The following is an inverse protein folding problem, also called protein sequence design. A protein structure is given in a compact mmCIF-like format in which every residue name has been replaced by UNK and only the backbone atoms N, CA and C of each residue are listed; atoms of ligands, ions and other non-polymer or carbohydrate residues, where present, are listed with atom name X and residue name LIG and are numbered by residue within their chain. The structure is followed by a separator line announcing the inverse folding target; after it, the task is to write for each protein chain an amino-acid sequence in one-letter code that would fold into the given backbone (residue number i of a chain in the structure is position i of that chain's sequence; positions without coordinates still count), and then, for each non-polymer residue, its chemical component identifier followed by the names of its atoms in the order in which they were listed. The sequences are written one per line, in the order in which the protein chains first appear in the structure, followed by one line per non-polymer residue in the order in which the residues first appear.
data_IF_724537520446
#
_entry.id   IF_724537520446
#
_cell.length_a   1.000
_cell.length_b   1.000
_cell.length_c   1.000
_cell.angle_alpha   90.00
_cell.angle_beta   90.00
_cell.angle_gamma   90.00
#
_symmetry.space_group_name_H-M   'P 1'
#
loop_
_entity.id
_entity.type
_entity.pdbx_description
1 polymer ?
#
# COMPACT_ATOMS: atom_id res chain seq x y z
N UNK A 1 12.14 25.91 -24.28
CA UNK A 1 13.13 25.93 -23.29
C UNK A 1 12.57 25.21 -22.71
N UNK A 2 12.30 23.46 -22.00
CA UNK A 2 11.53 22.91 -21.21
C UNK A 2 12.88 23.32 -20.29
N UNK A 3 12.43 23.57 -19.31
CA UNK A 3 12.95 23.41 -18.16
C UNK A 3 12.91 21.80 -17.29
N UNK A 4 13.94 21.26 -17.59
CA UNK A 4 13.97 19.65 -16.90
C UNK A 4 14.09 20.01 -15.43
N UNK A 5 13.38 19.81 -14.59
CA UNK A 5 13.33 19.99 -13.38
C UNK A 5 14.24 18.78 -12.59
N UNK A 6 15.43 19.24 -12.51
CA UNK A 6 16.65 18.58 -11.68
C UNK A 6 15.83 17.91 -10.50
N UNK A 7 15.35 16.71 -10.22
CA UNK A 7 14.59 16.42 -8.74
C UNK A 7 15.09 16.03 -8.20
N UNK A 8 15.23 16.72 -7.12
CA UNK A 8 16.75 15.70 -6.10
C UNK A 8 16.72 14.53 -5.64
N UNK A 9 18.04 13.60 -5.12
CA UNK A 9 17.71 12.52 -4.83
C UNK A 9 16.73 12.06 -3.87
N UNK A 10 16.33 12.68 -2.86
CA UNK A 10 15.79 12.12 -1.58
C UNK A 10 14.30 12.11 -2.04
N UNK A 11 13.60 12.97 -2.85
CA UNK A 11 12.21 12.79 -3.37
C UNK A 11 11.96 10.93 -4.12
N UNK A 12 12.98 10.83 -4.72
CA UNK A 12 13.01 9.36 -5.51
C UNK A 12 13.14 8.05 -4.39
N UNK A 13 14.14 9.09 -3.50
CA UNK A 13 14.31 7.36 -1.98
C UNK A 13 13.20 7.43 -1.50
N UNK A 14 12.68 8.61 -1.41
CA UNK A 14 10.85 8.46 -0.11
C UNK A 14 10.23 7.85 -1.42
N UNK A 15 9.81 8.22 -2.77
CA UNK A 15 8.80 7.27 -3.02
C UNK A 15 9.08 6.11 -3.10
N UNK A 16 10.00 5.56 -3.30
CA UNK A 16 10.88 3.90 -3.66
C UNK A 16 10.90 3.10 -2.39
N UNK A 17 11.00 4.29 -0.82
CA UNK A 17 11.51 3.06 0.09
C UNK A 17 9.70 3.27 0.24
N UNK A 18 8.68 4.23 0.48
CA UNK A 18 7.67 4.08 0.76
C UNK A 18 6.64 3.92 -0.38
N UNK A 19 6.83 2.72 -1.50
CA UNK A 19 5.95 2.12 -2.33
C UNK A 19 5.11 1.77 -1.14
N UNK A 20 3.68 1.60 -1.45
CA UNK A 20 2.63 1.25 -1.16
C UNK A 20 2.84 -1.02 -1.06
N UNK A 21 3.45 -1.43 -1.64
CA UNK A 21 3.69 -2.88 -1.21
C UNK A 21 4.51 -3.23 -0.36
N UNK A 22 5.66 -1.97 -0.51
CA UNK A 22 6.72 -2.31 0.76
C UNK A 22 6.43 -1.72 2.66
N UNK A 23 5.06 -0.07 2.16
CA UNK A 23 4.35 0.29 3.39
C UNK A 23 3.54 -1.19 3.78
N UNK A 24 2.70 -2.02 3.31
CA UNK A 24 1.74 -3.21 3.35
C UNK A 24 2.65 -4.39 4.19
N UNK A 25 3.59 -4.46 3.50
CA UNK A 25 4.15 -5.84 3.98
C UNK A 25 5.27 -5.14 5.33
N UNK A 26 5.52 -3.56 5.33
CA UNK A 26 5.81 -3.41 6.51
C UNK A 26 4.86 -3.85 7.60
N UNK A 27 3.61 -3.46 7.50
CA UNK A 27 2.50 -3.55 8.30
C UNK A 27 1.91 -4.66 8.75
N UNK A 28 1.70 -5.57 8.00
CA UNK A 28 1.53 -6.96 7.87
C UNK A 28 2.90 -7.65 8.57
N UNK A 29 3.65 -6.96 8.63
CA UNK A 29 4.85 -8.08 10.14
C UNK A 29 5.04 -6.53 11.28
N UNK A 30 4.94 -5.86 11.24
CA UNK A 30 4.89 -5.04 12.54
C UNK A 30 3.79 -5.49 13.61
N UNK A 31 2.19 -5.05 13.12
CA UNK A 31 1.55 -4.56 13.73
C UNK A 31 0.99 -6.28 14.53
N UNK A 32 0.44 -7.56 13.75
CA UNK A 32 0.45 -8.65 14.47
C UNK A 32 2.03 -9.09 15.50
N UNK A 33 3.00 -8.48 14.91
CA UNK A 33 3.88 -8.57 16.16
C UNK A 33 3.99 -8.13 17.01
N UNK A 34 3.71 -6.55 16.83
CA UNK A 34 3.16 -5.36 18.29
C UNK A 34 2.21 -6.16 18.98
N UNK A 35 1.24 -6.57 18.30
CA UNK A 35 0.16 -7.03 19.37
C UNK A 35 0.42 -8.04 20.08
N UNK A 36 1.08 -9.11 19.32
CA UNK A 36 1.33 -10.47 20.33
C UNK A 36 2.58 -10.70 19.85
N UNK A 37 3.81 -10.98 19.86
CA UNK A 37 5.25 -11.20 19.72
C UNK A 37 5.84 -12.70 19.71
N UNK A 38 5.14 -13.19 18.81
CA UNK A 38 5.36 -14.96 19.12
C UNK A 38 5.98 -15.24 17.41
N UNK A 39 6.53 -16.58 17.03
CA UNK A 39 7.03 -17.05 16.08
C UNK A 39 5.84 -17.20 15.04
N UNK A 40 4.18 -17.35 15.75
CA UNK A 40 3.15 -17.35 14.95
C UNK A 40 3.23 -16.32 14.46
N UNK A 41 2.98 -15.31 15.20
CA UNK A 41 2.40 -13.76 14.56
C UNK A 41 3.67 -13.23 13.84
N UNK A 42 5.28 -13.50 13.56
CA UNK A 42 5.63 -13.25 12.51
C UNK A 42 5.82 -14.03 11.68
N UNK A 43 5.56 -15.17 11.66
CA UNK A 43 5.03 -16.12 10.30
C UNK A 43 3.81 -16.08 9.18
N UNK A 44 2.73 -15.23 10.30
CA UNK A 44 1.10 -15.12 9.67
C UNK A 44 2.45 -13.65 8.68
N UNK A 45 2.57 -12.57 9.04
CA UNK A 45 3.37 -11.26 8.81
C UNK A 45 4.13 -11.65 7.81
N UNK A 46 5.35 -12.42 7.72
CA UNK A 46 6.21 -12.64 6.66
C UNK A 46 5.32 -13.35 5.45
N UNK A 47 4.83 -14.63 5.71
CA UNK A 47 3.97 -14.93 4.57
C UNK A 47 2.89 -13.90 4.11
N UNK A 48 2.14 -13.24 4.61
CA UNK A 48 1.32 -12.56 4.17
C UNK A 48 2.18 -10.99 3.18
N UNK A 49 3.44 -10.82 3.99
CA UNK A 49 4.03 -10.05 2.96
C UNK A 49 4.47 -9.95 1.36
N UNK A 50 5.20 -11.61 2.32
CA UNK A 50 5.84 -12.07 0.76
C UNK A 50 4.84 -12.65 -0.02
N UNK A 51 3.46 -12.77 -0.18
CA UNK A 51 2.32 -13.73 -0.86
C UNK A 51 1.63 -12.82 -1.34
N UNK A 52 1.33 -11.16 -0.76
CA UNK A 52 0.45 -9.91 -1.10
C UNK A 52 1.56 -8.95 -1.93
N UNK A 53 2.42 -9.18 -1.52
CA UNK A 53 3.49 -8.28 -1.77
C UNK A 53 4.73 -8.34 -2.64
N UNK A 54 5.25 -9.44 -2.22
CA UNK A 54 6.50 -10.12 -2.93
C UNK A 54 6.42 -10.59 -4.01
N UNK A 55 5.02 -11.51 -4.33
CA UNK A 55 4.83 -11.98 -5.63
C UNK A 55 4.58 -11.18 -6.66
N UNK A 56 3.70 -9.98 -6.32
CA UNK A 56 2.84 -8.81 -7.16
C UNK A 56 4.16 -8.31 -7.56
N UNK A 57 5.42 -7.91 -6.85
CA UNK A 57 6.62 -7.63 -7.14
C UNK A 57 7.08 -7.73 -7.97
N UNK A 58 7.65 -9.31 -7.80
CA UNK A 58 8.09 -10.29 -8.67
C UNK A 58 7.43 -10.47 -9.63
N UNK A 59 6.45 -10.57 -9.79
CA UNK A 59 5.99 -10.90 -11.19
C UNK A 59 6.30 -9.90 -12.27
N UNK A 60 5.61 -8.77 -11.67
CA UNK A 60 6.09 -7.09 -12.44
C UNK A 60 7.48 -6.98 -12.96
N UNK A 61 8.42 -7.61 -12.17
CA UNK A 61 9.60 -7.26 -12.40
C UNK A 61 9.98 -8.23 -13.69
N UNK A 62 9.53 -9.27 -13.24
CA UNK A 62 9.88 -10.30 -14.36
C UNK A 62 9.23 -10.04 -15.57
N UNK A 63 7.99 -9.56 -15.76
CA UNK A 63 7.37 -9.07 -16.67
C UNK A 63 7.97 -8.14 -17.51
N UNK A 64 8.95 -7.30 -16.47
CA UNK A 64 9.63 -6.04 -16.97
C UNK A 64 10.98 -6.65 -17.73
N UNK A 65 11.37 -7.68 -17.09
CA UNK A 65 12.84 -8.04 -17.88
C UNK A 65 12.59 -8.89 -18.64
N UNK A 66 10.69 -9.42 -19.24
CA UNK A 66 10.68 -9.71 -20.48
C UNK A 66 10.08 -8.96 -21.48
N UNK A 67 10.07 -7.68 -21.29
CA UNK A 67 9.74 -7.03 -21.96
C UNK A 67 8.24 -6.81 -22.34
N UNK A 68 7.64 -7.17 -21.39
CA UNK A 68 6.19 -7.20 -21.64
C UNK A 68 5.08 -6.24 -21.02
N UNK A 69 6.31 -5.64 -19.55
CA UNK A 69 5.88 -4.39 -19.21
C UNK A 69 6.83 -3.27 -19.68
N UNK A 70 7.05 -2.03 -19.69
CA UNK A 70 7.53 -1.05 -19.76
C UNK A 70 8.28 -0.67 -18.82
N UNK A 71 7.98 -1.03 -17.42
CA UNK A 71 8.31 -0.56 -15.87
C UNK A 71 8.02 -0.78 -14.96
N UNK A 72 7.93 -0.91 -13.93
CA UNK A 72 7.71 -1.98 -12.79
C UNK A 72 6.26 -0.42 -12.14
N UNK A 73 6.03 0.35 -12.32
CA UNK A 73 5.06 1.26 -12.21
C UNK A 73 3.85 0.97 -12.88
N UNK A 74 4.17 -0.05 -13.59
CA UNK A 74 3.12 -0.06 -14.82
C UNK A 74 2.20 1.07 -15.38
N UNK A 75 2.94 1.84 -15.91
CA UNK A 75 2.78 3.14 -16.41
C UNK A 75 1.88 2.96 -17.78
N UNK A 76 1.61 1.98 -18.38
CA UNK A 76 0.77 1.33 -19.47
C UNK A 76 -0.85 1.59 -18.91
N UNK A 77 -1.67 2.11 -18.84
CA UNK A 77 -2.78 1.46 -18.38
C UNK A 77 -3.58 -0.11 -18.61
N UNK A 78 -3.39 -0.09 -20.23
CA UNK A 78 -4.51 -1.38 -20.29
C UNK A 78 -3.47 -2.72 -19.69
N UNK A 79 -2.21 -2.49 -18.95
CA UNK A 79 -1.83 -3.36 -18.06
C UNK A 79 -2.06 -3.48 -16.47
N UNK A 80 -2.04 -2.28 -15.79
CA UNK A 80 -2.73 -2.17 -15.16
C UNK A 80 -3.90 -2.81 -14.06
N UNK A 81 -4.85 -3.15 -15.07
CA UNK A 81 -5.94 -4.21 -15.01
C UNK A 81 -5.68 -5.67 -14.50
N UNK A 82 -4.93 -6.26 -15.23
CA UNK A 82 -4.48 -7.43 -15.45
C UNK A 82 -3.68 -7.58 -14.34
N UNK A 83 -2.82 -6.81 -13.59
CA UNK A 83 -1.93 -6.53 -12.48
C UNK A 83 -2.80 -6.16 -11.00
N UNK A 84 -3.60 -5.77 -10.91
CA UNK A 84 -4.58 -5.50 -9.97
C UNK A 84 -5.41 -6.79 -9.94
N UNK A 85 -6.08 -7.10 -10.96
CA UNK A 85 -7.01 -8.51 -10.94
C UNK A 85 -6.30 -9.39 -10.02
N UNK A 86 -4.70 -9.95 -10.32
CA UNK A 86 -3.60 -10.94 -9.81
C UNK A 86 -3.37 -10.31 -8.20
N UNK A 87 -3.33 -9.37 -7.76
CA UNK A 87 -3.32 -8.86 -6.86
C UNK A 87 -4.19 -8.83 -5.64
N UNK A 88 -5.30 -8.67 -6.23
CA UNK A 88 -6.56 -9.12 -5.32
C UNK A 88 -6.90 -10.17 -5.47
N UNK A 89 -6.96 -11.22 -6.50
CA UNK A 89 -7.07 -12.30 -6.00
C UNK A 89 -5.80 -12.91 -4.99
N UNK A 90 -4.71 -12.34 -4.89
CA UNK A 90 -3.68 -13.32 -4.07
C UNK A 90 -4.28 -12.29 -2.95
N UNK A 91 -4.57 -11.41 -2.65
CA UNK A 91 -5.08 -10.67 -1.37
C UNK A 91 -6.58 -11.17 -0.79
N UNK A 92 -7.35 -11.94 -1.81
CA UNK A 92 -8.57 -12.65 -1.34
C UNK A 92 -8.16 -13.90 -0.63
N UNK A 93 -7.26 -14.88 -1.67
CA UNK A 93 -6.79 -15.72 -0.83
C UNK A 93 -6.25 -15.91 0.33
N UNK A 94 -5.36 -15.12 0.57
CA UNK A 94 -4.63 -15.13 1.44
C UNK A 94 -5.90 -14.59 2.85
N UNK A 95 -5.88 -13.64 2.63
CA UNK A 95 -7.33 -13.22 3.18
C UNK A 95 -8.29 -14.39 3.94
N UNK A 96 -8.80 -15.20 2.98
CA UNK A 96 -9.66 -16.37 3.32
C UNK A 96 -9.29 -17.73 4.25
N UNK A 97 -7.52 -17.90 3.65
CA UNK A 97 -6.16 -18.49 4.69
C UNK A 97 -6.41 -18.28 6.28
N UNK A 98 -6.29 -16.64 6.26
CA UNK A 98 -6.59 -16.39 7.53
C UNK A 98 -7.76 -16.38 8.18
N UNK A 99 -8.57 -16.01 7.30
CA UNK A 99 -9.89 -16.33 8.76
C UNK A 99 -10.31 -17.67 8.79
N UNK A 100 -9.71 -19.00 7.70
CA UNK A 100 -10.60 -20.23 7.95
C UNK A 100 -9.54 -20.49 9.10
N UNK A 101 -8.17 -20.07 9.09
CA UNK A 101 -7.56 -20.35 10.15
C UNK A 101 -6.60 -19.90 11.10
N UNK A 102 -7.67 -19.13 11.38
CA UNK A 102 -7.82 -18.20 12.63
C UNK A 102 -6.42 -17.78 12.61
N UNK A 103 -5.98 -16.86 11.93
CA UNK A 103 -4.88 -16.07 11.97
C UNK A 103 -5.07 -14.35 12.52
N UNK A 104 -3.93 -13.34 12.79
CA UNK A 104 -4.34 -12.40 13.50
C UNK A 104 -5.38 -11.41 12.87
N UNK A 105 -6.06 -10.88 14.05
CA UNK A 105 -6.87 -10.31 13.71
C UNK A 105 -6.30 -9.00 12.72
N UNK A 106 -5.09 -8.33 13.16
CA UNK A 106 -4.28 -7.19 12.57
C UNK A 106 -3.91 -7.56 11.12
N UNK A 107 -3.64 -8.74 10.80
CA UNK A 107 -3.53 -9.72 9.30
C UNK A 107 -5.27 -9.54 8.64
N UNK A 108 -6.26 -9.78 9.50
CA UNK A 108 -7.23 -10.36 8.26
C UNK A 108 -8.20 -8.51 8.61
N UNK A 109 -7.64 -8.09 9.28
CA UNK A 109 -8.20 -6.11 9.18
C UNK A 109 -7.38 -5.42 8.01
N UNK A 110 -5.99 -6.08 8.19
CA UNK A 110 -5.09 -5.19 7.26
C UNK A 110 -5.78 -5.68 5.97
N UNK A 111 -5.79 -6.84 5.13
CA UNK A 111 -6.28 -7.09 4.26
C UNK A 111 -7.54 -6.76 3.82
N UNK A 112 -8.35 -6.96 4.84
CA UNK A 112 -9.72 -6.33 4.06
C UNK A 112 -9.86 -5.13 3.80
N UNK A 113 -9.17 -4.39 4.71
CA UNK A 113 -9.34 -2.80 4.18
C UNK A 113 -8.38 -2.83 2.84
N UNK A 114 -7.08 -3.29 2.73
CA UNK A 114 -6.90 -3.46 1.44
C UNK A 114 -7.55 -3.97 0.07
N UNK A 115 -8.07 -5.21 0.20
CA UNK A 115 -9.18 -5.38 -0.95
C UNK A 115 -10.41 -4.84 -1.13
N UNK A 116 -10.70 -4.02 -0.25
CA UNK A 116 -12.06 -3.34 -0.12
C UNK A 116 -11.37 -2.03 -0.48
N UNK A 117 -10.08 -1.40 -0.32
CA UNK A 117 -9.41 -0.44 -0.58
C UNK A 117 -9.09 -0.34 -2.25
N UNK A 118 -8.88 -1.54 -2.75
CA UNK A 118 -8.08 -1.71 -4.33
C UNK A 118 -9.03 -1.98 -5.05
N UNK A 119 -10.33 -3.02 -4.36
CA UNK A 119 -11.71 -2.38 -5.61
C UNK A 119 -11.81 -1.34 -5.86
N UNK A 120 -12.46 -0.48 -4.67
CA UNK A 120 -13.13 1.07 -5.26
C UNK A 120 -11.74 1.45 -6.14
N UNK A 121 -10.26 1.71 -6.19
CA UNK A 121 -9.47 1.62 -6.95
C UNK A 121 -9.41 1.21 -8.32
N UNK A 122 -9.87 0.19 -8.48
CA UNK A 122 -10.00 -0.94 -9.60
C UNK A 122 -11.17 -0.23 -10.23
N UNK A 123 -12.39 0.02 -9.36
CA UNK A 123 -13.25 0.89 -10.26
C UNK A 123 -13.07 2.01 -10.88
N UNK A 124 -12.31 3.08 -10.07
CA UNK A 124 -12.36 3.96 -10.47
C UNK A 124 -11.41 4.62 -10.89
N UNK A 125 -9.84 3.85 -11.16
CA UNK A 125 -8.91 4.30 -11.92
C UNK A 125 -8.87 4.16 -13.50
N UNK A 126 -9.90 3.77 -14.15
CA UNK A 126 -10.30 4.19 -15.65
C UNK A 126 -10.33 5.33 -16.19
N UNK A 127 -10.83 5.84 -14.64
CA UNK A 127 -11.55 7.58 -15.34
C UNK A 127 -10.88 8.68 -14.16
N UNK A 128 -10.05 8.02 -13.15
CA UNK A 128 -9.52 9.04 -12.63
C UNK A 128 -8.21 8.80 -11.93
N UNK A 129 -7.07 9.29 -11.48
CA UNK A 129 -5.60 8.70 -11.38
C UNK A 129 -6.05 8.93 -9.46
N UNK A 130 -6.22 8.02 -8.86
CA UNK A 130 -5.64 8.80 -7.51
C UNK A 130 -4.37 8.11 -7.06
N UNK A 131 -3.97 8.78 -5.93
CA UNK A 131 -2.78 8.15 -5.48
C UNK A 131 -2.17 7.18 -4.65
N UNK A 132 -1.59 6.31 -5.04
CA UNK A 132 -1.67 4.74 -4.35
C UNK A 132 -0.87 5.25 -3.04
N UNK A 133 0.42 6.06 -2.80
CA UNK A 133 1.37 6.57 -1.86
C UNK A 133 0.47 7.13 -1.16
N UNK A 134 -0.64 8.17 -1.75
CA UNK A 134 -1.28 8.85 -0.62
C UNK A 134 -1.88 8.15 0.00
N UNK A 135 -3.09 7.34 -0.53
CA UNK A 135 -3.97 6.36 0.60
C UNK A 135 -3.16 5.78 1.30
N UNK A 136 -1.64 4.86 0.88
CA UNK A 136 -1.55 4.15 1.86
C UNK A 136 -0.76 4.88 3.24
N UNK A 137 -0.49 6.07 2.59
CA UNK A 137 -0.11 7.00 4.09
C UNK A 137 -0.71 7.32 4.98
N UNK A 138 -1.79 7.65 3.80
CA UNK A 138 -3.30 7.78 5.20
C UNK A 138 -3.28 6.78 5.87
N UNK A 139 -3.74 6.05 5.55
CA UNK A 139 -4.03 4.23 5.82
C UNK A 139 -3.04 3.66 6.88
N UNK A 140 -1.88 4.43 6.67
CA UNK A 140 -0.76 3.84 7.78
C UNK A 140 -0.49 4.69 8.87
N UNK A 141 -1.15 5.89 9.06
CA UNK A 141 -1.57 6.81 10.15
C UNK A 141 -2.11 6.32 10.91
N UNK A 142 -3.53 5.97 10.31
CA UNK A 142 -4.69 5.19 11.26
C UNK A 142 -4.01 3.97 11.96
N UNK A 143 -3.67 3.20 10.79
CA UNK A 143 -3.65 1.94 11.42
C UNK A 143 -2.05 2.06 12.76
N UNK A 144 -0.76 2.48 12.53
CA UNK A 144 0.15 2.63 13.88
C UNK A 144 -0.93 3.62 14.59
N UNK A 145 -1.38 4.63 14.55
CA UNK A 145 -2.34 5.07 15.91
C UNK A 145 -3.29 3.76 16.69
N UNK A 146 -4.13 3.27 15.81
CA UNK A 146 -4.75 2.59 16.35
C UNK A 146 -4.27 1.62 17.09
N UNK A 147 -3.39 1.04 16.38
CA UNK A 147 -2.21 -0.10 17.20
C UNK A 147 -1.03 0.11 18.05
N UNK A 148 -0.61 1.76 18.12
CA UNK A 148 0.23 1.80 19.27
C UNK A 148 -0.25 3.47 19.74
N UNK A 149 -1.11 3.76 19.78
CA UNK A 149 -1.55 5.30 20.05
C UNK A 149 -1.04 6.55 19.71
N UNK A 150 -0.50 7.35 20.11
CA UNK A 150 -0.13 8.60 19.93
C UNK A 150 1.14 8.68 19.56
N UNK A 151 1.82 7.05 19.14
CA UNK A 151 3.09 7.31 18.84
C UNK A 151 3.22 6.73 17.11
N UNK A 152 1.72 6.78 16.71
CA UNK A 152 1.54 6.76 15.28
C UNK A 152 1.41 7.97 14.48
N UNK A 153 1.07 8.70 15.08
CA UNK A 153 1.38 10.24 14.92
C UNK A 153 2.59 10.29 14.61
N UNK A 154 3.68 9.98 14.76
CA UNK A 154 5.24 10.41 14.59
C UNK A 154 5.07 10.14 12.47
N UNK A 155 3.88 8.73 11.92
CA UNK A 155 4.18 8.66 11.19
C UNK A 155 3.73 9.85 10.13
N UNK A 156 2.98 10.87 10.62
CA UNK A 156 2.19 12.18 9.79
C UNK A 156 3.43 12.99 8.91
N UNK A 157 4.41 13.24 9.54
CA UNK A 157 5.53 13.96 9.09
C UNK A 157 6.12 13.00 7.71
N UNK A 158 6.26 11.91 7.57
CA UNK A 158 6.90 11.00 6.74
C UNK A 158 5.63 11.07 5.89
N UNK A 159 4.69 10.70 5.63
CA UNK A 159 3.40 10.98 5.35
C UNK A 159 3.15 12.14 4.61
N UNK A 160 3.21 13.30 5.11
CA UNK A 160 3.48 14.53 4.14
C UNK A 160 4.68 14.63 3.09
N UNK A 161 5.38 14.43 3.92
CA UNK A 161 7.09 13.88 3.00
C UNK A 161 7.02 13.27 1.78
N UNK A 162 6.67 12.13 1.55
CA UNK A 162 5.94 11.49 0.24
C UNK A 162 5.00 11.43 -0.21
N UNK A 163 3.79 12.29 -0.08
CA UNK A 163 3.16 13.11 -0.57
C UNK A 163 3.65 13.97 -1.25
N UNK A 164 4.35 14.92 -0.95
CA UNK A 164 5.11 15.44 -1.30
C UNK A 164 5.80 15.49 -2.24
N UNK A 165 6.45 14.54 -2.13
CA UNK A 165 7.94 13.99 -3.58
C UNK A 165 6.67 13.35 -4.51
N UNK A 166 5.25 13.05 -4.20
CA UNK A 166 4.79 12.34 -5.42
C UNK A 166 4.34 13.76 -6.11
N UNK A 167 4.17 15.32 -5.96
CA UNK A 167 3.90 16.13 -6.43
C UNK A 167 5.14 17.09 -7.36
N UNK A 168 6.29 16.87 -6.44
CA UNK A 168 7.39 17.49 -6.95
C UNK A 168 8.30 16.71 -8.21
N UNK A 169 7.72 14.92 -8.16
CA UNK A 169 8.46 13.87 -9.17
C UNK A 169 7.39 14.58 -10.25
N UNK A 170 6.11 15.43 -9.95
CA UNK A 170 5.39 15.46 -10.97
C UNK A 170 4.26 13.93 -11.80
N UNK A 171 4.53 12.84 -11.16
CA UNK A 171 3.58 11.43 -10.69
C UNK A 171 2.26 11.85 -10.52
N UNK A 172 1.78 12.94 -9.78
CA UNK A 172 0.79 13.02 -9.28
C UNK A 172 0.39 14.57 -8.90
N UNK A 173 -1.11 14.82 -9.55
CA UNK A 173 -1.79 16.40 -9.16
C UNK A 173 -1.61 16.39 -7.64
N UNK A 174 -1.63 17.45 -6.91
CA UNK A 174 -2.09 18.04 -5.39
C UNK A 174 -3.56 17.19 -4.97
N UNK A 175 -4.64 17.53 -6.20
CA UNK A 175 -6.07 16.92 -5.77
C UNK A 175 -5.60 15.21 -5.62
N UNK A 176 -5.07 14.68 -6.56
CA UNK A 176 -4.96 13.15 -6.71
C UNK A 176 -3.95 12.61 -5.13
N UNK A 177 -3.16 13.33 -4.92
CA UNK A 177 -2.22 12.72 -3.71
C UNK A 177 -3.57 13.67 -2.67
N UNK A 178 -4.18 14.84 -2.14
CA UNK A 178 -4.51 14.74 -1.62
C UNK A 178 -5.94 13.94 -1.53
N UNK A 179 -6.80 13.24 -2.02
CA UNK A 179 -7.66 12.56 -2.43
C UNK A 179 -7.07 11.01 -1.93
N UNK A 180 -6.22 10.82 -2.82
CA UNK A 180 -5.57 9.73 -2.45
C UNK A 180 -5.31 8.82 -0.67
N UNK A 181 -5.19 10.48 0.13
CA UNK A 181 -4.64 10.83 1.54
C UNK A 181 -5.90 10.59 1.88
N UNK A 182 -7.06 11.22 2.00
CA UNK A 182 -8.27 10.91 2.74
C UNK A 182 -8.83 9.88 2.49
N UNK A 183 -8.77 9.41 1.40
CA UNK A 183 -9.27 7.95 0.79
C UNK A 183 -8.62 6.95 2.19
N UNK A 184 -7.11 6.79 1.97
CA UNK A 184 -6.38 6.70 3.02
C UNK A 184 -6.93 6.52 4.61
N UNK A 185 -7.04 7.57 4.63
CA UNK A 185 -7.62 7.82 6.20
C UNK A 185 -9.15 7.23 6.56
N UNK A 186 -9.86 7.55 5.52
CA UNK A 186 -11.54 7.72 5.92
C UNK A 186 -12.06 6.24 5.73
N UNK A 187 -11.15 5.90 4.69
CA UNK A 187 -11.59 4.18 4.15
C UNK A 187 -10.49 3.15 4.87
N UNK A 188 -9.41 2.96 4.51
CA UNK A 188 -8.36 1.71 4.41
C UNK A 188 -8.23 1.82 6.14
N UNK A 189 -7.38 2.69 6.56
CA UNK A 189 -7.72 3.61 7.49
C UNK A 189 -8.50 3.11 8.78
N UNK A 190 -9.83 3.48 8.44
CA UNK A 190 -11.13 3.06 9.45
C UNK A 190 -11.38 1.91 9.26
N UNK A 191 -11.43 1.10 8.21
CA UNK A 191 -11.67 -0.44 8.14
C UNK A 191 -10.83 -1.34 9.09
N UNK A 192 -9.20 -0.52 8.60
CA UNK A 192 -8.58 -1.68 9.66
C UNK A 192 -8.77 -1.27 11.49
N UNK A 193 -9.08 0.36 11.48
CA UNK A 193 -9.06 0.33 12.96
C UNK A 193 -10.73 -0.10 13.56
N UNK A 194 -11.58 -0.22 12.79
CA UNK A 194 -13.16 -0.88 13.20
C UNK A 194 -12.85 -2.19 13.35
N UNK A 195 -12.05 -3.42 12.84
CA UNK A 195 -11.66 -4.30 12.78
C UNK A 195 -10.90 -5.11 14.33
N UNK A 196 -9.95 -4.11 14.51
CA UNK A 196 -8.74 -4.46 16.12
C UNK A 196 -9.29 -4.07 17.18
N UNK A 197 -10.72 -3.04 17.30
CA UNK A 197 -11.23 -2.34 18.54
C UNK A 197 -12.72 -2.96 18.31
#
# INVERSE_FOLDING_TARGET
MSTSIVVPRWERTATEAFQPPVLLAALLIALPWGANPTAASLWWGISAALIVCGIPLAAVLLLVRRGVLTDHHVSVKEHRRPVMAGVLVLVLSYLAAAVLLQGPIEIVALLVATFLAGLIIAVVSPWWKISGHGMMMGGTIIALTTSWGAVGLLFVPVGLAVCWSRIRLQDHTGLQVISGFIYGLAFLGSIYAWIVT
#
